data_IF_301715147249
#
_entry.id   IF_301715147249
#
_cell.length_a   1.000
_cell.length_b   1.000
_cell.length_c   1.000
_cell.angle_alpha   90.00
_cell.angle_beta   90.00
_cell.angle_gamma   90.00
#
_symmetry.space_group_name_H-M   'P 1'
#
loop_
_entity.id
_entity.type
_entity.pdbx_description
1 polymer ?
#
# COMPACT_ATOMS: atom_id res chain seq x y z
N UNK A 1 13.50 21.52 58.20
CA UNK A 1 12.29 21.06 59.37
C UNK A 1 10.91 22.22 58.63
N UNK A 2 10.42 21.02 57.48
CA UNK A 2 9.89 19.82 57.45
C UNK A 2 9.53 19.71 56.46
N UNK A 3 9.22 18.61 55.39
CA UNK A 3 8.24 18.34 54.02
C UNK A 3 6.88 18.68 54.64
N UNK A 4 5.87 18.13 53.99
CA UNK A 4 5.36 17.04 53.59
C UNK A 4 5.55 16.42 51.97
N UNK A 5 6.03 15.34 51.86
CA UNK A 5 5.32 13.83 51.42
C UNK A 5 4.34 13.79 50.08
N UNK A 6 4.63 13.37 48.78
CA UNK A 6 4.41 12.14 48.60
C UNK A 6 2.61 12.64 48.03
N UNK A 7 2.68 12.41 46.48
CA UNK A 7 1.67 11.93 45.62
C UNK A 7 2.52 11.02 44.26
N UNK A 8 2.63 9.87 44.57
CA UNK A 8 3.04 9.04 43.59
C UNK A 8 1.72 8.48 42.81
N UNK A 9 1.54 8.35 41.45
CA UNK A 9 0.66 7.68 40.74
C UNK A 9 1.44 7.02 40.06
N UNK A 10 1.65 6.09 40.21
CA UNK A 10 2.03 5.05 39.01
C UNK A 10 1.14 4.48 38.70
N UNK A 11 1.45 3.71 36.99
CA UNK A 11 1.11 2.96 36.24
C UNK A 11 0.28 3.51 34.88
N UNK A 12 0.44 3.58 33.46
CA UNK A 12 0.92 1.79 33.15
C UNK A 12 1.72 2.41 32.02
N UNK A 13 3.08 1.30 31.73
CA UNK A 13 4.39 1.11 30.63
C UNK A 13 2.91 0.31 29.84
N UNK A 14 3.34 0.21 28.44
CA UNK A 14 2.94 -0.92 27.43
C UNK A 14 3.68 -1.75 27.36
N UNK A 15 3.91 -2.58 28.29
CA UNK A 15 5.48 -3.19 28.01
C UNK A 15 4.89 -4.63 27.20
N UNK A 16 3.35 -4.86 27.26
CA UNK A 16 2.90 -6.39 27.11
C UNK A 16 2.80 -6.31 25.39
N UNK A 17 3.10 -5.48 24.71
CA UNK A 17 2.30 -5.28 23.20
C UNK A 17 3.98 -5.73 22.80
N UNK A 18 4.93 -5.35 22.55
CA UNK A 18 5.88 -5.13 22.26
C UNK A 18 6.33 -6.88 22.36
N UNK A 19 6.54 -7.58 23.80
CA UNK A 19 7.03 -8.82 23.51
C UNK A 19 5.73 -9.86 22.96
N UNK A 20 4.85 -9.41 22.31
CA UNK A 20 3.98 -10.27 21.22
C UNK A 20 4.50 -10.31 19.89
N UNK A 21 4.77 -8.90 19.64
CA UNK A 21 5.22 -8.47 18.62
C UNK A 21 6.35 -9.45 18.18
N UNK A 22 7.29 -9.23 19.13
CA UNK A 22 8.73 -9.84 19.02
C UNK A 22 9.00 -11.25 19.09
N UNK A 23 7.99 -12.16 19.76
CA UNK A 23 7.76 -13.19 19.38
C UNK A 23 7.46 -13.90 18.35
N UNK A 24 6.40 -13.39 17.78
CA UNK A 24 5.79 -13.59 16.46
C UNK A 24 6.65 -13.22 14.97
N UNK A 25 7.68 -12.64 15.63
CA UNK A 25 8.65 -12.33 14.36
C UNK A 25 10.04 -13.48 14.17
N UNK A 26 9.90 -13.40 15.70
CA UNK A 26 10.90 -14.91 16.10
C UNK A 26 10.79 -16.26 15.21
N UNK A 27 9.27 -16.47 15.26
CA UNK A 27 8.35 -17.65 15.18
C UNK A 27 8.31 -17.66 13.63
N UNK A 28 7.76 -16.57 12.89
CA UNK A 28 7.70 -16.10 11.59
C UNK A 28 9.23 -16.20 10.69
N UNK A 29 10.34 -15.97 11.44
CA UNK A 29 11.51 -16.18 11.04
C UNK A 29 12.17 -18.08 11.23
N UNK A 30 11.51 -18.65 11.71
CA UNK A 30 11.82 -20.00 12.46
C UNK A 30 11.08 -20.90 10.84
N UNK A 31 10.04 -20.33 10.67
CA UNK A 31 9.40 -21.12 9.17
C UNK A 31 8.23 -21.29 9.85
N UNK A 32 7.64 -20.88 10.96
CA UNK A 32 6.67 -21.13 12.05
C UNK A 32 5.01 -21.06 11.09
N UNK A 33 4.99 -22.36 10.38
CA UNK A 33 3.48 -22.04 9.54
C UNK A 33 2.53 -21.32 10.67
N UNK A 34 2.31 -21.63 11.32
CA UNK A 34 0.55 -21.28 12.73
C UNK A 34 1.19 -19.81 12.57
N UNK A 35 2.71 -19.11 12.71
CA UNK A 35 2.53 -17.54 13.06
C UNK A 35 2.38 -17.14 11.56
N UNK A 36 2.75 -17.71 10.36
CA UNK A 36 1.87 -17.17 8.92
C UNK A 36 0.95 -16.73 9.18
N UNK A 37 -0.20 -17.57 9.64
CA UNK A 37 -1.71 -17.56 9.75
C UNK A 37 -1.70 -16.32 11.11
N UNK A 38 -1.35 -16.48 12.14
CA UNK A 38 -1.53 -15.62 13.27
C UNK A 38 -1.21 -13.97 12.34
N UNK A 39 -0.31 -13.82 11.82
CA UNK A 39 0.71 -12.63 10.87
C UNK A 39 -0.53 -12.42 10.13
N UNK A 40 -1.16 -13.45 9.60
CA UNK A 40 -1.61 -12.82 7.57
C UNK A 40 -2.94 -12.54 8.42
N UNK A 41 -3.32 -12.90 9.14
CA UNK A 41 -4.94 -12.77 10.05
C UNK A 41 -5.24 -11.61 10.35
N UNK A 42 -4.12 -11.15 11.34
CA UNK A 42 -3.73 -9.62 11.55
C UNK A 42 -3.27 -8.62 10.54
N UNK A 43 -3.39 -9.07 9.95
CA UNK A 43 -3.05 -8.20 8.62
C UNK A 43 -3.85 -7.97 7.89
N UNK A 44 -4.93 -8.78 7.40
CA UNK A 44 -5.88 -9.29 6.19
C UNK A 44 -6.46 -7.94 6.07
N UNK A 45 -7.37 -7.29 6.71
CA UNK A 45 -7.85 -6.02 6.73
C UNK A 45 -7.00 -5.39 5.87
N UNK A 46 -5.76 -4.73 6.34
CA UNK A 46 -5.05 -4.04 5.47
C UNK A 46 -4.56 -4.23 4.38
N UNK A 47 -4.20 -5.19 3.71
CA UNK A 47 -3.54 -6.16 2.84
C UNK A 47 -4.77 -6.24 1.94
N UNK A 48 -6.28 -6.43 2.33
CA UNK A 48 -7.61 -6.34 1.56
C UNK A 48 -7.69 -4.91 0.78
N UNK A 49 -7.37 -4.27 1.94
CA UNK A 49 -7.53 -2.52 1.13
C UNK A 49 -6.51 -2.23 0.52
N UNK A 50 -5.72 -2.78 0.17
CA UNK A 50 -4.31 -2.85 -0.50
C UNK A 50 -4.65 -3.79 -1.82
N UNK A 51 -5.19 -4.64 -2.19
CA UNK A 51 -5.57 -5.23 -3.03
C UNK A 51 -6.61 -4.32 -3.83
N UNK A 52 -7.18 -4.54 -3.47
CA UNK A 52 -9.04 -3.39 -3.48
C UNK A 52 -8.33 -1.96 -4.36
N UNK A 53 -7.34 -1.27 -3.75
CA UNK A 53 -6.96 -0.05 -4.20
C UNK A 53 -6.26 -0.42 -5.48
N UNK A 54 -5.46 -1.36 -5.65
CA UNK A 54 -4.09 -1.76 -6.48
C UNK A 54 -5.00 -2.74 -7.68
N UNK A 55 -6.16 -3.72 -7.67
CA UNK A 55 -6.94 -4.24 -8.55
C UNK A 55 -7.70 -3.07 -9.61
N UNK A 56 -7.01 -3.39 -10.81
CA UNK A 56 -7.42 -2.56 -11.81
C UNK A 56 -8.66 -3.16 -12.07
N UNK A 57 -9.60 -1.81 -12.88
CA UNK A 57 -10.83 -2.08 -12.93
C UNK A 57 -11.60 -3.40 -13.63
N UNK A 58 -10.26 -3.69 -14.97
CA UNK A 58 -10.35 -4.53 -15.84
C UNK A 58 -10.18 -6.02 -15.18
N UNK A 59 -9.79 -6.54 -14.39
CA UNK A 59 -9.30 -7.51 -13.52
C UNK A 59 -10.80 -7.70 -12.48
N UNK A 60 -10.99 -6.65 -12.00
CA UNK A 60 -12.36 -6.81 -10.88
C UNK A 60 -13.58 -7.81 -11.38
N UNK A 61 -13.47 -7.37 -12.66
CA UNK A 61 -14.99 -8.32 -13.35
C UNK A 61 -14.50 -10.14 -13.00
N UNK A 62 -13.15 -10.07 -13.20
CA UNK A 62 -12.77 -11.70 -13.53
C UNK A 62 -12.32 -12.09 -12.08
N UNK A 63 -11.45 -11.21 -11.41
CA UNK A 63 -10.64 -11.64 -9.96
C UNK A 63 -11.18 -10.55 -8.67
N UNK A 64 -11.61 -11.17 -7.28
CA UNK A 64 -12.06 -10.42 -6.61
C UNK A 64 -10.84 -10.01 -5.86
N UNK A 65 -10.72 -9.42 -4.53
CA UNK A 65 -9.71 -9.29 -3.74
C UNK A 65 -9.40 -10.78 -2.69
N UNK A 66 -10.46 -11.04 -2.02
CA UNK A 66 -10.07 -12.40 -1.51
C UNK A 66 -9.54 -13.50 -2.41
N UNK A 67 -9.87 -13.74 -3.47
CA UNK A 67 -8.78 -14.53 -4.62
C UNK A 67 -7.14 -14.38 -4.67
N UNK A 68 -7.32 -12.76 -4.28
CA UNK A 68 -5.69 -12.20 -4.53
C UNK A 68 -5.18 -12.56 -3.18
N UNK A 69 -5.88 -12.47 -2.17
CA UNK A 69 -5.51 -12.74 -0.46
C UNK A 69 -5.07 -14.39 -0.59
N UNK A 70 -6.21 -15.22 -1.12
CA UNK A 70 -5.64 -16.53 -0.91
C UNK A 70 -4.89 -16.72 -1.83
N UNK A 71 -3.97 -16.18 -2.71
CA UNK A 71 -3.13 -16.57 -3.99
C UNK A 71 -1.73 -15.90 -3.07
N UNK A 72 -1.90 -14.74 -2.40
CA UNK A 72 -1.11 -13.93 -1.37
C UNK A 72 0.01 -14.86 -0.08
N UNK A 73 -1.19 -15.41 0.27
CA UNK A 73 -1.02 -16.44 1.50
C UNK A 73 -0.37 -17.30 1.15
N UNK A 74 -1.22 -18.46 -0.36
CA UNK A 74 -0.41 -19.71 -0.37
C UNK A 74 1.11 -19.35 -0.98
N UNK A 75 1.59 -18.15 -1.65
CA UNK A 75 2.58 -17.40 -2.32
C UNK A 75 3.57 -17.58 -1.06
N UNK A 76 3.20 -16.69 0.18
CA UNK A 76 4.01 -16.76 1.56
C UNK A 76 4.35 -17.78 2.13
N UNK A 77 3.45 -19.04 2.05
CA UNK A 77 3.63 -19.84 2.57
C UNK A 77 5.07 -20.75 1.73
N UNK A 78 4.42 -20.86 0.77
CA UNK A 78 5.92 -21.62 -0.16
C UNK A 78 7.06 -20.59 0.11
N UNK A 79 7.51 -19.49 0.46
CA UNK A 79 8.42 -18.40 0.54
C UNK A 79 8.74 -18.30 2.06
N UNK A 80 8.04 -18.51 2.84
CA UNK A 80 8.16 -18.37 4.53
C UNK A 80 10.24 -18.51 4.83
N UNK A 81 10.34 -19.33 4.58
CA UNK A 81 11.91 -19.87 4.55
C UNK A 81 12.93 -18.27 4.29
N UNK A 82 12.06 -17.91 2.95
CA UNK A 82 12.66 -16.17 2.42
C UNK A 82 12.87 -14.98 3.53
N UNK A 83 11.59 -15.07 4.31
CA UNK A 83 11.54 -13.97 5.21
C UNK A 83 12.38 -13.43 6.29
N UNK A 84 13.53 -14.99 6.44
CA UNK A 84 14.78 -14.53 7.44
C UNK A 84 15.81 -13.85 7.06
N UNK A 85 16.38 -14.02 5.61
CA UNK A 85 16.86 -13.67 4.50
C UNK A 85 16.62 -12.63 4.14
N UNK A 86 15.39 -12.12 3.64
CA UNK A 86 15.17 -10.62 3.56
C UNK A 86 15.37 -9.61 4.35
N UNK A 87 15.47 -8.07 3.72
CA UNK A 87 15.88 -6.92 4.30
C UNK A 87 14.32 -6.50 5.15
N UNK A 88 13.64 -7.58 5.36
CA UNK A 88 11.83 -7.11 5.91
C UNK A 88 11.95 -6.59 7.30
N UNK A 89 11.94 -5.30 7.68
CA UNK A 89 11.86 -5.24 9.22
C UNK A 89 10.13 -5.23 9.64
N UNK A 90 9.40 -5.87 9.02
CA UNK A 90 7.62 -6.69 10.15
C UNK A 90 7.55 -7.90 9.13
N UNK A 91 6.75 -8.86 9.48
CA UNK A 91 6.23 -9.44 8.62
C UNK A 91 4.77 -8.77 7.73
N UNK A 92 4.01 -7.49 8.20
CA UNK A 92 3.30 -6.64 7.16
C UNK A 92 4.27 -6.32 5.94
N UNK A 93 4.99 -5.65 5.81
CA UNK A 93 5.75 -4.99 5.19
C UNK A 93 6.12 -6.22 3.48
N UNK A 94 6.70 -7.33 4.54
CA UNK A 94 7.05 -8.90 3.63
C UNK A 94 5.89 -9.13 3.13
N UNK A 95 4.27 -9.42 3.75
CA UNK A 95 3.40 -9.89 3.12
C UNK A 95 2.84 -9.04 2.23
N UNK A 96 2.69 -7.62 2.48
CA UNK A 96 2.80 -6.68 1.38
C UNK A 96 3.49 -7.08 -0.04
N UNK A 97 4.85 -7.48 0.19
CA UNK A 97 5.30 -7.64 -0.90
C UNK A 97 5.12 -8.43 -1.35
N UNK A 98 4.45 -9.91 -1.22
CA UNK A 98 4.06 -10.36 -1.80
C UNK A 98 3.08 -10.13 -2.53
N UNK A 99 1.82 -9.96 -1.73
CA UNK A 99 0.78 -9.47 -2.24
C UNK A 99 0.55 -7.99 -3.52
N UNK A 100 1.97 -7.62 -3.88
CA UNK A 100 2.54 -6.64 -4.85
C UNK A 100 2.90 -7.30 -5.84
N UNK A 101 3.68 -8.59 -5.47
CA UNK A 101 4.04 -9.83 -6.71
C UNK A 101 2.82 -10.67 -7.29
N UNK A 102 1.91 -10.85 -6.10
CA UNK A 102 0.91 -11.46 -6.93
C UNK A 102 -0.19 -10.56 -7.40
N UNK A 103 -0.26 -9.48 -7.39
CA UNK A 103 -1.22 -8.87 -8.04
C UNK A 103 -0.38 -8.04 -9.43
N UNK A 104 0.63 -8.28 -9.60
CA UNK A 104 1.56 -8.05 -10.87
C UNK A 104 1.42 -9.44 -11.52
N UNK A 105 1.42 -10.87 -11.19
CA UNK A 105 1.52 -11.70 -11.33
C UNK A 105 0.19 -12.44 -11.75
N UNK A 106 -1.23 -11.73 -11.52
CA UNK A 106 -2.55 -12.13 -11.49
C UNK A 106 -2.81 -10.99 -12.91
N UNK A 107 -2.33 -9.45 -13.11
CA UNK A 107 -2.55 -8.77 -14.16
C UNK A 107 -2.07 -9.05 -15.30
N UNK A 108 -0.28 -9.81 -15.19
CA UNK A 108 0.59 -10.72 -16.30
C UNK A 108 -0.56 -12.00 -16.94
N UNK A 109 -0.78 -12.18 -15.90
CA UNK A 109 -1.65 -14.06 -16.36
C UNK A 109 -3.12 -13.45 -16.94
N UNK A 110 -3.60 -12.67 -16.88
CA UNK A 110 -5.63 -11.96 -17.15
C UNK A 110 -5.08 -11.28 -18.50
N UNK A 111 -4.45 -9.91 -18.04
CA UNK A 111 -4.19 -9.39 -19.57
C UNK A 111 -3.01 -9.56 -20.37
N UNK A 112 -1.83 -10.05 -19.97
CA UNK A 112 -0.49 -10.47 -20.48
C UNK A 112 -0.83 -12.25 -21.13
N UNK A 113 -2.09 -12.49 -21.12
CA UNK A 113 -2.73 -14.14 -21.71
C UNK A 113 -2.49 -13.70 -23.10
N UNK A 114 -2.85 -12.52 -23.88
CA UNK A 114 -3.47 -11.87 -25.21
C UNK A 114 -2.02 -11.82 -25.41
N UNK A 115 -1.04 -11.66 -24.77
CA UNK A 115 0.36 -11.63 -26.06
C UNK A 115 1.65 -12.91 -24.86
N UNK A 116 1.62 -13.53 -25.73
CA UNK A 116 2.92 -15.23 -24.72
C UNK A 116 3.50 -14.13 -24.57
N UNK A 117 4.45 -14.91 -23.27
CA UNK A 117 5.34 -14.84 -23.11
C UNK A 117 5.73 -15.27 -21.53
N UNK A 118 6.99 -16.47 -21.36
CA UNK A 118 6.78 -16.67 -20.16
C UNK A 118 7.42 -16.57 -18.84
N UNK A 119 7.22 -17.04 -17.91
CA UNK A 119 7.53 -16.62 -16.43
C UNK A 119 8.79 -15.98 -15.62
N UNK A 120 9.09 -14.46 -15.63
CA UNK A 120 10.05 -14.38 -15.09
C UNK A 120 9.67 -14.34 -13.52
N UNK A 121 10.13 -14.84 -12.96
CA UNK A 121 10.38 -14.70 -11.42
C UNK A 121 11.35 -13.49 -11.04
N UNK A 122 10.82 -12.54 -10.57
CA UNK A 122 11.07 -11.47 -10.13
C UNK A 122 11.94 -11.34 -8.58
N UNK A 123 12.84 -11.21 -8.40
CA UNK A 123 13.64 -10.67 -7.13
C UNK A 123 12.98 -10.17 -6.24
N UNK A 124 12.96 -10.83 -4.41
CA UNK A 124 11.26 -9.85 -4.11
C UNK A 124 12.27 -8.65 -3.04
N UNK A 125 13.67 -8.33 -3.51
CA UNK A 125 14.37 -7.32 -3.01
C UNK A 125 14.26 -5.93 -4.05
N UNK A 126 13.77 -5.77 -5.21
CA UNK A 126 13.77 -5.08 -6.27
C UNK A 126 12.51 -4.03 -6.06
N UNK A 127 12.75 -2.88 -6.05
CA UNK A 127 11.63 -1.58 -5.78
C UNK A 127 10.37 -2.25 -6.68
N UNK A 128 9.06 -2.78 -7.05
CA UNK A 128 8.09 -3.33 -7.73
C UNK A 128 7.38 -1.65 -7.74
N UNK A 129 7.48 -1.02 -8.37
CA UNK A 129 6.08 0.07 -8.71
C UNK A 129 5.25 -0.73 -9.50
N UNK A 130 4.08 -0.73 -9.02
CA UNK A 130 3.07 -1.41 -9.49
C UNK A 130 2.77 -0.24 -10.74
N UNK A 131 2.55 -1.16 -12.16
CA UNK A 131 2.28 -0.43 -12.91
C UNK A 131 1.10 0.64 -13.21
N UNK A 132 -0.11 0.10 -12.65
CA UNK A 132 -1.25 1.04 -12.68
C UNK A 132 -1.52 2.09 -11.27
N UNK A 133 -0.21 2.61 -10.98
CA UNK A 133 -0.30 3.42 -9.25
C UNK A 133 -1.04 4.63 -9.78
N UNK A 134 -0.61 5.29 -10.67
CA UNK A 134 -1.18 6.50 -11.37
C UNK A 134 -3.25 6.34 -11.67
N UNK A 135 -3.12 4.92 -11.97
CA UNK A 135 -4.97 5.10 -12.25
C UNK A 135 -5.33 4.32 -11.35
N UNK A 136 -4.86 3.93 -10.05
CA UNK A 136 -5.60 3.57 -9.44
C UNK A 136 -5.76 4.53 -8.22
N UNK A 137 -4.76 5.33 -8.22
CA UNK A 137 -5.08 6.62 -7.70
C UNK A 137 -5.89 8.24 -8.10
N UNK A 138 -6.35 7.26 -9.32
CA UNK A 138 -7.05 8.65 -10.22
C UNK A 138 -8.71 7.80 -9.96
N UNK A 139 -8.69 6.71 -9.66
CA UNK A 139 -9.77 6.12 -9.23
C UNK A 139 -10.52 6.50 -8.35
N UNK A 140 -9.68 6.61 -7.40
CA UNK A 140 -9.66 7.02 -5.58
C UNK A 140 -9.93 8.80 -5.78
N UNK A 141 -9.35 9.45 -6.33
CA UNK A 141 -9.63 10.88 -6.19
C UNK A 141 -10.73 11.23 -6.93
N UNK A 142 -10.94 10.82 -7.91
CA UNK A 142 -12.43 11.06 -8.76
C UNK A 142 -13.24 10.73 -7.92
N UNK A 143 -13.41 9.40 -7.76
CA UNK A 143 -14.25 8.85 -6.78
C UNK A 143 -15.00 9.46 -5.62
N UNK A 144 -14.39 10.43 -5.00
CA UNK A 144 -14.80 10.73 -4.21
C UNK A 144 -14.66 12.25 -4.10
N UNK A 145 -14.70 12.68 -5.73
CA UNK A 145 -15.12 14.36 -5.78
C UNK A 145 -16.48 14.48 -6.47
N UNK A 146 -17.26 13.37 -6.87
CA UNK A 146 -17.88 13.74 -7.87
C UNK A 146 -19.71 13.07 -7.90
N UNK A 147 -20.47 13.78 -7.98
CA UNK A 147 -22.39 13.00 -7.31
C UNK A 147 -22.31 12.20 -8.70
N UNK A 148 -23.12 11.66 -8.99
CA UNK A 148 -23.30 9.84 -9.74
C UNK A 148 -24.24 10.76 -11.13
N UNK A 149 -24.20 12.32 -11.48
CA UNK A 149 -24.93 12.70 -12.62
C UNK A 149 -24.21 12.74 -13.77
N UNK A 150 -23.02 12.53 -13.91
CA UNK A 150 -22.31 13.18 -15.71
C UNK A 150 -21.14 11.98 -15.60
N UNK A 151 -21.67 11.11 -16.20
CA UNK A 151 -20.29 9.83 -16.27
C UNK A 151 -19.20 10.46 -17.66
N UNK A 152 -19.36 11.06 -18.40
CA UNK A 152 -18.83 11.99 -19.54
C UNK A 152 -17.78 12.66 -18.74
N UNK A 153 -18.34 13.87 -17.85
CA UNK A 153 -17.44 14.75 -17.10
C UNK A 153 -16.31 13.77 -15.97
N UNK A 154 -17.02 12.88 -15.77
CA UNK A 154 -15.83 11.84 -14.54
C UNK A 154 -14.91 11.49 -15.55
N UNK A 155 -15.36 10.67 -16.58
CA UNK A 155 -14.34 10.01 -17.42
C UNK A 155 -13.12 10.98 -17.83
N UNK A 156 -13.70 12.01 -18.02
CA UNK A 156 -12.69 13.27 -18.47
C UNK A 156 -11.43 13.91 -17.19
N UNK A 157 -12.57 13.84 -16.10
CA UNK A 157 -11.54 14.54 -15.28
C UNK A 157 -10.60 13.09 -14.32
N UNK A 158 -11.03 11.74 -14.67
CA UNK A 158 -10.24 10.62 -14.23
C UNK A 158 -8.92 10.44 -15.23
N UNK A 159 -9.33 10.68 -16.37
CA UNK A 159 -8.11 10.43 -17.49
C UNK A 159 -7.37 11.71 -17.83
N UNK A 160 -7.78 12.80 -17.13
CA UNK A 160 -6.81 14.30 -16.16
C UNK A 160 -5.81 14.14 -15.31
N UNK A 161 -6.39 13.49 -14.33
CA UNK A 161 -6.21 12.92 -12.65
C UNK A 161 -4.86 11.80 -13.10
N UNK A 162 -4.88 10.71 -13.86
CA UNK A 162 -4.21 9.66 -14.27
C UNK A 162 -3.01 10.52 -14.74
N UNK A 163 -3.00 11.20 -15.95
CA UNK A 163 -2.55 12.00 -16.80
C UNK A 163 -0.91 12.96 -15.68
N UNK A 164 -2.09 13.82 -14.74
CA UNK A 164 -1.21 14.41 -14.01
C UNK A 164 -0.34 13.73 -13.01
N UNK A 165 -1.00 13.12 -12.76
CA UNK A 165 -0.05 11.82 -11.52
C UNK A 165 0.88 10.96 -12.25
N UNK A 166 0.79 10.68 -13.27
CA UNK A 166 1.85 10.00 -14.42
C UNK A 166 2.86 11.08 -14.87
N UNK A 167 2.40 12.45 -14.45
CA UNK A 167 3.60 13.18 -15.11
C UNK A 167 4.67 13.57 -13.56
N UNK A 168 4.21 12.41 -12.54
CA UNK A 168 5.02 12.97 -11.07
C UNK A 168 6.01 11.97 -11.22
N UNK A 169 7.11 12.40 -10.54
CA UNK A 169 8.76 11.41 -10.06
C UNK A 169 7.44 10.12 -9.60
N UNK A 170 8.32 9.43 -10.31
CA UNK A 170 7.72 7.48 -9.64
C UNK A 170 8.01 7.13 -8.23
N UNK A 171 8.91 8.01 -7.64
CA UNK A 171 8.77 7.68 -6.12
C UNK A 171 7.88 8.74 -5.61
N UNK A 172 7.18 9.77 -6.05
CA UNK A 172 6.47 10.43 -5.72
C UNK A 172 4.84 9.97 -6.09
N UNK A 173 4.85 9.05 -6.81
CA UNK A 173 3.78 8.89 -7.13
C UNK A 173 3.33 7.44 -5.23
N UNK A 174 4.42 6.63 -5.65
CA UNK A 174 4.04 5.45 -4.91
C UNK A 174 4.42 6.26 -3.52
N UNK A 175 4.90 7.28 -2.89
CA UNK A 175 5.22 7.93 -1.51
C UNK A 175 3.83 7.62 -1.28
N UNK A 176 2.82 8.78 -2.34
CA UNK A 176 1.59 9.08 -2.41
C UNK A 176 0.54 7.99 -2.11
N UNK A 177 0.80 6.79 -2.95
CA UNK A 177 -0.09 5.70 -2.83
C UNK A 177 -0.04 5.10 -1.26
N UNK A 178 1.62 4.71 -0.77
CA UNK A 178 1.67 3.98 0.63
C UNK A 178 1.27 4.81 1.63
N UNK A 179 1.20 6.08 1.69
CA UNK A 179 1.13 7.07 2.63
C UNK A 179 -0.80 7.18 2.96
N UNK A 180 -1.29 7.50 1.59
CA UNK A 180 -2.38 8.02 1.48
C UNK A 180 -3.57 6.86 1.15
N UNK A 181 -3.41 5.98 0.48
CA UNK A 181 -4.51 4.91 0.56
C UNK A 181 -4.28 3.12 1.24
N UNK A 182 -2.59 3.37 1.46
CA UNK A 182 -2.02 2.07 1.92
C UNK A 182 -2.10 2.29 3.38
N UNK A 183 -2.32 4.15 3.78
CA UNK A 183 -2.05 3.97 5.57
C UNK A 183 -0.43 3.39 6.12
N UNK A 184 0.35 3.80 5.10
CA UNK A 184 1.80 3.14 5.86
C UNK A 184 2.27 4.68 6.42
N UNK A 185 3.09 3.90 7.37
CA UNK A 185 3.96 5.46 8.27
C UNK A 185 4.93 5.49 7.13
N UNK A 186 5.54 6.69 7.55
CA UNK A 186 7.17 7.50 6.83
C UNK A 186 8.21 6.41 7.12
N UNK A 187 7.81 5.76 8.28
CA UNK A 187 9.32 4.72 8.39
C UNK A 187 8.98 3.18 7.43
N UNK A 188 7.66 2.94 7.22
CA UNK A 188 7.38 1.84 6.08
C UNK A 188 7.85 2.25 5.41
N UNK A 189 7.61 3.26 4.40
CA UNK A 189 7.56 4.18 3.16
C UNK A 189 9.11 4.12 2.93
N UNK A 190 9.74 4.61 4.30
CA UNK A 190 11.21 4.89 3.83
C UNK A 190 11.95 3.54 3.52
N UNK A 191 11.54 2.16 4.33
CA UNK A 191 11.91 1.34 4.45
C UNK A 191 11.41 0.48 2.83
N UNK A 192 10.55 0.59 2.65
CA UNK A 192 10.15 -0.01 1.31
C UNK A 192 10.73 0.83 -0.25
N UNK A 193 10.83 1.88 -0.07
CA UNK A 193 11.33 2.88 -1.24
C UNK A 193 12.91 2.86 -0.89
N UNK A 194 14.01 2.14 0.02
CA UNK A 194 15.07 1.98 0.21
C UNK A 194 15.48 4.18 0.34
N UNK A 195 14.51 4.64 1.12
CA UNK A 195 14.59 5.92 1.14
C UNK A 195 14.73 6.78 2.59
N UNK A 196 15.40 8.00 3.22
CA UNK A 196 15.42 8.42 4.10
C UNK A 196 13.81 8.64 4.91
N UNK A 197 13.06 8.51 6.16
CA UNK A 197 11.79 8.89 6.58
C UNK A 197 11.90 10.46 6.44
N UNK A 198 12.79 11.00 6.38
CA UNK A 198 12.31 12.74 6.49
C UNK A 198 12.68 13.24 4.48
N UNK A 199 12.76 12.17 3.42
CA UNK A 199 12.66 12.10 2.56
C UNK A 199 11.52 11.65 2.10
N UNK A 200 10.69 10.84 2.62
CA UNK A 200 9.57 10.40 2.43
C UNK A 200 8.49 11.11 2.94
N UNK A 201 8.71 11.79 3.85
CA UNK A 201 7.74 13.33 4.85
C UNK A 201 7.71 14.40 3.40
N UNK A 202 9.21 14.74 3.06
CA UNK A 202 8.96 15.56 1.71
C UNK A 202 8.52 15.77 0.66
N UNK A 203 8.70 14.00 0.00
CA UNK A 203 7.75 13.67 -1.39
C UNK A 203 6.74 13.68 -0.80
N UNK A 204 6.19 12.93 0.13
CA UNK A 204 4.81 12.60 0.46
C UNK A 204 3.91 14.13 0.27
N UNK A 205 4.51 15.42 1.80
CA UNK A 205 4.10 16.62 1.35
C UNK A 205 4.00 17.88 -0.07
N UNK A 206 5.08 17.21 -1.29
CA UNK A 206 5.09 17.99 -2.45
C UNK A 206 4.32 16.95 -3.49
N UNK A 207 3.81 15.61 -3.11
CA UNK A 207 2.85 14.77 -3.83
C UNK A 207 1.60 15.30 -3.42
N UNK A 208 1.07 15.89 -2.49
CA UNK A 208 -0.37 16.13 -2.11
C UNK A 208 -0.32 17.60 -2.39
N UNK A 209 0.84 18.34 -2.31
CA UNK A 209 0.81 19.96 -2.76
C UNK A 209 0.24 19.93 -4.52
N UNK A 210 1.36 19.15 -5.29
CA UNK A 210 0.56 19.39 -6.59
C UNK A 210 -0.33 18.80 -6.67
N UNK A 211 -1.53 17.61 -6.45
CA UNK A 211 -2.79 17.22 -6.49
C UNK A 211 -3.19 18.04 -6.15
N UNK A 212 -3.55 18.99 -5.27
CA UNK A 212 -4.43 20.05 -4.76
C UNK A 212 -4.09 21.17 -5.96
N UNK A 213 -3.20 21.79 -6.43
CA UNK A 213 -3.05 22.43 -6.97
C UNK A 213 -4.20 22.14 -8.54
N UNK A 214 -3.93 20.87 -9.19
CA UNK A 214 -4.55 20.02 -10.22
C UNK A 214 -5.68 20.08 -10.32
N UNK A 215 -6.59 19.65 -8.55
CA UNK A 215 -7.94 19.61 -8.14
C UNK A 215 -8.43 21.19 -7.71
N UNK A 216 -7.94 22.55 -7.60
CA UNK A 216 -8.18 23.68 -7.46
C UNK A 216 -8.24 24.30 -8.80
N UNK A 217 -7.27 24.16 -10.04
CA UNK A 217 -7.71 24.26 -10.96
C UNK A 217 -9.13 23.84 -11.36
N UNK A 218 -9.35 22.87 -11.24
CA UNK A 218 -10.67 22.86 -11.74
C UNK A 218 -11.85 22.38 -11.23
N UNK A 219 -11.84 22.30 -9.89
CA UNK A 219 -13.18 22.95 -9.48
C UNK A 219 -13.69 24.34 -9.22
N UNK A 220 -12.36 24.91 -9.26
CA UNK A 220 -12.56 26.12 -10.03
C UNK A 220 -13.17 26.51 -11.22
N UNK A 221 -12.73 25.73 -12.35
CA UNK A 221 -13.32 25.80 -13.41
C UNK A 221 -14.90 25.02 -13.13
N UNK A 222 -14.99 24.41 -12.93
CA UNK A 222 -16.03 23.93 -12.58
C UNK A 222 -17.07 24.88 -11.71
N UNK A 223 -17.15 25.52 -11.35
CA UNK A 223 -17.63 26.54 -10.19
C UNK A 223 -17.59 28.20 -11.42
N UNK A 224 -17.06 28.22 -12.12
CA UNK A 224 -17.09 29.65 -12.87
C UNK A 224 -18.12 28.97 -14.43
N UNK A 225 -18.17 27.82 -14.58
CA UNK A 225 -19.29 27.18 -15.70
C UNK A 225 -21.05 27.31 -15.29
N UNK A 226 -21.39 28.13 -14.35
CA UNK A 226 -22.41 28.11 -14.71
C UNK A 226 -23.08 29.40 -14.00
#
# INVERSE_FOLDING_TARGET
MTEPSDSSALAQSPDGDTASASDLDERFRSGDVEALGEAFDACRPRLQRIAEFRLDGRLRARVDADDILQETFLAANRRLGHYAKGPYTSPFLWLRAILTQTLIDVHRRHVGAQMRAPEREVPLDAPQFPQATSTALAIQLVGNATSPGEAAARADMMAMMEKAIADMDSIDQEVLALRHFEELSNREVADILSITQKTASIRYVRALRRLRVILAEKTGFFRQSH
#
